data_IF_787902145474
#
_entry.id   IF_787902145474
#
_cell.length_a   1.000
_cell.length_b   1.000
_cell.length_c   1.000
_cell.angle_alpha   90.00
_cell.angle_beta   90.00
_cell.angle_gamma   90.00
#
_symmetry.space_group_name_H-M   'P 1'
#
loop_
_entity.id
_entity.type
_entity.pdbx_description
1 polymer ?
#
# COMPACT_ATOMS: atom_id res chain seq x y z
N UNK A 1 3.69 8.02 -10.45
CA UNK A 1 2.35 8.22 -11.18
C UNK A 1 1.33 6.74 -10.91
N UNK A 2 1.25 6.66 -9.97
CA UNK A 2 -0.24 5.20 -9.55
C UNK A 2 -0.93 5.86 -11.17
N UNK A 3 -1.27 4.79 -11.87
CA UNK A 3 -1.89 4.98 -13.15
C UNK A 3 -3.52 3.95 -12.07
N UNK A 4 -4.16 4.91 -11.78
CA UNK A 4 -5.68 4.27 -10.75
C UNK A 4 -6.49 4.32 -12.46
N UNK A 5 -6.43 2.99 -12.69
CA UNK A 5 -7.57 2.47 -14.03
C UNK A 5 -8.68 2.53 -12.90
N UNK A 6 -9.83 3.46 -13.25
CA UNK A 6 -11.31 2.87 -13.18
C UNK A 6 -12.18 3.11 -12.14
N UNK A 7 -11.84 3.87 -11.34
CA UNK A 7 -12.64 4.61 -9.77
C UNK A 7 -13.47 5.70 -10.44
N UNK A 8 -14.56 5.70 -9.88
CA UNK A 8 -15.10 6.95 -10.50
C UNK A 8 -15.17 7.89 -9.51
N UNK A 9 -14.96 9.16 -9.57
CA UNK A 9 -14.88 10.39 -8.13
C UNK A 9 -16.40 10.01 -7.46
N UNK A 10 -16.09 9.62 -6.44
CA UNK A 10 -16.89 9.41 -5.49
C UNK A 10 -16.71 10.99 -4.74
N UNK A 11 -17.65 11.85 -5.11
CA UNK A 11 -17.47 12.93 -4.50
C UNK A 11 -17.86 13.46 -3.19
N UNK A 12 -17.83 12.58 -2.35
CA UNK A 12 -18.55 12.93 -0.74
C UNK A 12 -17.34 13.70 -0.17
N UNK A 13 -18.28 14.85 0.31
CA UNK A 13 -17.55 16.16 0.62
C UNK A 13 -17.11 15.39 2.39
N UNK A 14 -15.69 15.31 2.60
CA UNK A 14 -15.23 15.09 3.56
C UNK A 14 -15.33 16.16 4.90
N UNK A 15 -16.22 16.29 5.71
CA UNK A 15 -16.44 17.70 6.62
C UNK A 15 -15.12 17.66 7.62
N UNK A 16 -14.19 18.46 7.22
CA UNK A 16 -12.82 18.91 8.00
C UNK A 16 -11.43 17.91 8.37
N UNK A 17 -11.42 16.76 7.68
CA UNK A 17 -10.11 16.13 7.75
C UNK A 17 -9.12 16.16 6.71
N UNK A 18 -7.63 16.04 7.44
CA UNK A 18 -6.66 16.23 6.01
C UNK A 18 -6.86 15.26 5.02
N UNK A 19 -6.00 15.74 3.85
CA UNK A 19 -6.30 14.23 3.26
C UNK A 19 -5.04 13.70 3.76
N UNK A 20 -5.48 12.29 3.97
CA UNK A 20 -5.10 10.96 4.21
C UNK A 20 -3.15 10.95 2.83
N UNK A 21 -2.33 11.09 3.30
CA UNK A 21 -1.40 10.73 1.83
C UNK A 21 -0.80 9.72 2.27
N UNK A 22 -1.38 8.59 1.18
CA UNK A 22 -0.72 7.76 0.84
C UNK A 22 0.51 7.66 -0.15
N UNK A 23 1.56 7.29 -0.13
CA UNK A 23 2.78 7.46 -1.20
C UNK A 23 3.21 5.89 -1.53
N UNK A 24 3.85 5.53 -2.70
CA UNK A 24 3.40 4.46 -3.65
C UNK A 24 5.26 4.47 -3.91
N UNK A 25 6.19 4.08 -3.56
CA UNK A 25 7.85 4.24 -3.76
C UNK A 25 8.22 3.37 -4.87
N UNK A 26 8.00 3.56 -6.10
CA UNK A 26 8.42 2.95 -7.58
C UNK A 26 9.95 2.57 -7.84
N UNK A 27 10.90 2.84 -6.63
CA UNK A 27 12.48 3.59 -6.84
C UNK A 27 12.55 2.88 -5.90
N UNK A 28 13.65 2.36 -5.92
CA UNK A 28 14.77 2.03 -4.67
C UNK A 28 15.88 2.61 -4.66
N UNK A 29 16.35 3.80 -3.62
CA UNK A 29 17.30 4.58 -3.79
C UNK A 29 18.93 4.22 -3.03
N UNK A 30 19.05 2.74 -2.95
CA UNK A 30 20.16 2.34 -2.47
C UNK A 30 20.56 1.63 -3.43
N UNK A 31 21.99 2.04 -3.90
CA UNK A 31 23.39 0.98 -4.69
C UNK A 31 24.34 0.89 -3.21
N UNK A 32 25.10 0.09 -3.45
CA UNK A 32 25.94 -0.21 -2.23
C UNK A 32 27.22 0.37 -2.71
N UNK A 33 26.84 0.11 -3.94
CA UNK A 33 28.32 1.43 -4.68
C UNK A 33 27.89 2.79 -4.60
N UNK A 34 29.06 3.32 -4.17
CA UNK A 34 28.83 4.57 -3.95
C UNK A 34 29.07 5.60 -5.40
N UNK A 35 29.67 5.09 -6.73
CA UNK A 35 29.25 5.68 -7.58
C UNK A 35 27.88 5.34 -8.18
N UNK A 36 27.13 4.21 -8.22
CA UNK A 36 25.87 4.26 -8.61
C UNK A 36 24.39 4.70 -7.39
N UNK A 37 24.56 5.30 -6.64
CA UNK A 37 23.61 6.00 -5.35
C UNK A 37 23.17 7.29 -6.13
N UNK A 38 23.69 7.98 -7.44
CA UNK A 38 23.84 8.91 -7.71
C UNK A 38 22.46 8.26 -9.26
N UNK A 39 22.18 7.40 -9.54
CA UNK A 39 21.40 7.14 -10.11
C UNK A 39 19.78 6.35 -9.78
N UNK A 40 18.98 7.15 -10.42
CA UNK A 40 17.45 6.35 -9.58
C UNK A 40 17.87 4.96 -9.80
N UNK A 41 17.41 3.93 -8.84
CA UNK A 41 16.91 2.74 -8.97
C UNK A 41 16.39 1.91 -9.85
N UNK A 42 15.99 1.09 -10.95
CA UNK A 42 15.08 0.37 -12.27
C UNK A 42 13.59 0.54 -11.21
N UNK A 43 12.86 1.41 -11.81
CA UNK A 43 11.47 1.25 -11.54
C UNK A 43 11.01 -0.23 -11.63
N UNK A 44 10.04 -1.14 -10.83
CA UNK A 44 9.43 -2.06 -11.21
C UNK A 44 7.95 -1.72 -10.89
N UNK A 45 6.66 -1.85 -11.56
CA UNK A 45 5.95 -2.07 -11.71
C UNK A 45 4.79 -2.62 -10.23
N UNK A 46 4.23 -1.84 -9.64
CA UNK A 46 3.86 -2.24 -8.06
C UNK A 46 2.29 -2.55 -8.85
N UNK A 47 1.51 -3.91 -8.07
CA UNK A 47 0.65 -4.14 -8.60
C UNK A 47 -0.60 -4.17 -7.51
N UNK A 48 -1.83 -3.35 -7.06
CA UNK A 48 -2.65 -2.94 -6.39
C UNK A 48 -3.50 -3.84 -7.13
N UNK A 49 -4.20 -4.92 -6.37
CA UNK A 49 -5.56 -5.36 -6.49
C UNK A 49 -6.54 -5.19 -6.41
N UNK A 50 -7.76 -5.42 -6.40
CA UNK A 50 -8.97 -4.56 -6.35
C UNK A 50 -9.27 -4.51 -4.58
N UNK A 51 -10.50 -3.92 -4.26
CA UNK A 51 -10.63 -3.64 -2.63
C UNK A 51 -9.50 -3.95 -1.62
N UNK A 52 -8.09 -3.24 -2.09
CA UNK A 52 -7.07 -2.82 -1.28
C UNK A 52 -7.16 -1.79 -0.29
N UNK A 53 -7.32 -1.55 1.12
CA UNK A 53 -6.91 -0.69 1.81
C UNK A 53 -5.53 -1.07 1.89
N UNK A 54 -5.32 0.68 1.90
CA UNK A 54 -3.77 0.97 2.46
C UNK A 54 -3.81 2.36 3.12
N UNK A 55 -3.46 1.81 4.75
CA UNK A 55 -3.46 2.79 5.65
C UNK A 55 -2.32 4.42 5.23
N UNK A 56 -2.46 5.26 6.25
CA UNK A 56 -1.27 6.61 5.58
C UNK A 56 0.35 6.01 5.91
N UNK A 57 1.12 6.68 5.27
CA UNK A 57 2.34 6.36 5.18
C UNK A 57 2.90 4.87 5.40
N UNK A 58 2.06 4.30 4.35
CA UNK A 58 2.80 2.82 3.91
C UNK A 58 3.50 3.53 3.02
N UNK A 59 4.54 2.50 2.50
CA UNK A 59 5.41 2.50 2.10
C UNK A 59 5.39 0.90 0.98
N UNK A 60 5.22 0.62 -0.31
CA UNK A 60 5.16 -0.30 -1.39
C UNK A 60 6.54 -0.51 -1.76
N UNK A 61 7.25 -1.62 -1.54
CA UNK A 61 8.53 -1.80 -2.50
C UNK A 61 8.66 -1.60 -3.98
N UNK A 62 9.54 -1.69 -5.09
CA UNK A 62 8.89 -1.67 -6.46
C UNK A 62 8.88 -3.06 -6.71
N UNK A 63 7.67 -3.68 -7.53
CA UNK A 63 7.63 -5.09 -8.17
C UNK A 63 6.68 -5.94 -6.85
N UNK A 64 6.08 -5.47 -6.13
CA UNK A 64 5.48 -5.93 -4.90
C UNK A 64 4.35 -6.01 -5.62
N UNK A 65 3.43 -7.19 -5.48
CA UNK A 65 2.00 -7.15 -5.76
C UNK A 65 1.15 -7.12 -4.35
N UNK A 66 0.21 -6.71 -4.36
CA UNK A 66 -0.83 -6.66 -3.17
C UNK A 66 -2.24 -7.17 -3.59
N UNK A 67 -2.57 -8.56 -2.89
CA UNK A 67 -3.64 -9.26 -3.42
C UNK A 67 -4.78 -8.21 -2.94
N UNK A 68 -5.91 -9.14 -3.68
CA UNK A 68 -7.20 -8.67 -3.45
C UNK A 68 -7.64 -8.62 -2.05
N UNK A 69 -9.16 -8.03 -1.71
CA UNK A 69 -9.24 -7.73 -0.41
C UNK A 69 -8.15 -7.58 0.81
N UNK A 70 -7.03 -7.42 0.84
CA UNK A 70 -6.13 -6.76 1.76
C UNK A 70 -6.30 -5.39 2.70
N UNK A 71 -5.91 -5.71 3.62
CA UNK A 71 -5.88 -4.54 4.47
C UNK A 71 -4.13 -4.25 4.85
N UNK A 72 -3.42 -3.16 4.44
CA UNK A 72 -2.07 -2.86 4.87
C UNK A 72 -2.29 -1.67 6.24
N UNK A 73 -1.97 -2.12 7.03
CA UNK A 73 -1.78 -1.21 7.96
C UNK A 73 -0.72 0.20 7.71
N UNK A 74 -1.08 1.37 8.83
CA UNK A 74 -0.28 2.33 8.94
C UNK A 74 0.80 2.26 8.99
N UNK A 75 2.16 2.86 8.61
CA UNK A 75 3.25 3.04 8.63
C UNK A 75 3.87 1.49 8.48
N UNK A 76 3.30 0.51 7.51
CA UNK A 76 4.00 -0.74 7.14
C UNK A 76 4.87 -0.24 5.77
N UNK A 77 5.96 -1.41 6.01
CA UNK A 77 6.54 -0.98 4.51
C UNK A 77 6.50 -2.67 3.87
N UNK A 78 6.20 -2.82 3.08
CA UNK A 78 5.89 -4.03 2.18
C UNK A 78 7.02 -4.22 1.15
N UNK A 79 7.98 -5.44 1.52
CA UNK A 79 9.00 -5.76 0.84
C UNK A 79 8.54 -6.96 -0.24
N UNK A 80 7.52 -7.43 -0.18
CA UNK A 80 7.75 -8.89 -0.36
C UNK A 80 5.63 -8.86 -1.14
N UNK A 81 5.32 -9.70 -1.68
CA UNK A 81 3.46 -9.64 -1.87
C UNK A 81 2.85 -10.27 -1.26
N UNK A 82 1.91 -9.72 -1.12
CA UNK A 82 0.63 -10.15 0.04
C UNK A 82 -0.13 -10.85 -0.36
N UNK A 83 -0.77 -11.68 0.04
CA UNK A 83 -1.91 -12.61 -0.75
C UNK A 83 -3.11 -11.90 -0.36
N UNK A 84 -4.02 -12.35 -0.84
CA UNK A 84 -5.59 -12.01 -0.99
C UNK A 84 -6.01 -11.94 0.17
N UNK A 85 -6.96 -11.25 0.74
CA UNK A 85 -7.95 -11.68 2.11
C UNK A 85 -7.37 -11.33 3.33
N UNK A 86 -6.09 -10.39 3.18
CA UNK A 86 -5.12 -10.29 4.91
C UNK A 86 -4.98 -9.31 5.24
N UNK A 87 -4.87 -9.31 6.76
CA UNK A 87 -4.15 -7.95 7.41
C UNK A 87 -2.81 -7.92 7.35
N UNK A 88 -2.21 -7.04 6.38
CA UNK A 88 -0.31 -6.97 7.53
C UNK A 88 -0.09 -5.24 7.85
N UNK A 89 1.12 -5.52 8.77
CA UNK A 89 1.30 -4.20 9.59
C UNK A 89 2.83 -4.91 9.43
N UNK A 90 3.10 -3.28 9.83
CA UNK A 90 4.98 -3.55 10.33
C UNK A 90 5.83 -2.91 9.18
N UNK A 91 6.87 -2.88 9.71
CA UNK A 91 8.72 -2.74 8.83
C UNK A 91 9.51 -3.43 9.00
N UNK A 92 9.90 -4.79 8.36
CA UNK A 92 9.03 -5.91 7.11
C UNK A 92 7.40 -5.69 7.57
N UNK A 93 6.71 -5.34 6.90
CA UNK A 93 5.24 -5.65 6.81
C UNK A 93 5.08 -7.30 6.78
N UNK A 94 4.38 -8.20 7.80
CA UNK A 94 3.78 -9.55 7.92
C UNK A 94 2.58 -9.35 8.34
N UNK A 95 2.36 -10.62 8.04
CA UNK A 95 0.45 -11.12 7.75
C UNK A 95 0.66 -11.11 9.28
N UNK A 96 -0.86 -10.42 9.76
CA UNK A 96 -0.86 -10.36 10.82
C UNK A 96 -2.24 -11.22 11.23
N UNK A 97 -3.24 -11.41 10.12
CA UNK A 97 -4.13 -12.27 10.20
C UNK A 97 -4.73 -12.45 9.18
N UNK A 98 -5.81 -13.64 8.72
CA UNK A 98 -6.60 -13.50 7.61
C UNK A 98 -7.87 -12.44 8.14
N UNK A 99 -8.67 -12.24 6.77
CA UNK A 99 -9.66 -12.15 6.47
C UNK A 99 -10.77 -12.62 7.15
N UNK A 100 -11.60 -12.94 7.73
CA UNK A 100 -13.15 -14.01 7.89
C UNK A 100 -13.89 -13.21 6.78
N UNK A 101 -14.25 -13.85 5.69
CA UNK A 101 -15.56 -13.36 4.98
C UNK A 101 -16.69 -12.45 5.40
N UNK A 102 -17.19 -12.50 6.55
CA UNK A 102 -18.06 -12.31 7.54
C UNK A 102 -17.56 -11.42 8.29
N UNK A 103 -16.27 -10.66 8.68
CA UNK A 103 -15.81 -10.12 9.81
C UNK A 103 -16.34 -8.34 9.13
N UNK A 104 -17.58 -7.71 8.63
CA UNK A 104 -17.71 -6.44 8.77
C UNK A 104 -17.63 -5.75 10.04
N UNK A 105 -16.36 -5.11 10.10
CA UNK A 105 -15.14 -4.58 10.73
C UNK A 105 -15.37 -3.04 10.07
N UNK A 106 -16.66 -2.55 10.51
CA UNK A 106 -16.52 -0.92 10.55
C UNK A 106 -15.52 -0.21 11.29
N UNK A 107 -14.35 0.52 11.11
CA UNK A 107 -13.59 1.15 11.57
C UNK A 107 -14.15 2.60 11.54
N UNK A 108 -15.22 3.15 11.27
CA UNK A 108 -15.74 4.27 10.75
C UNK A 108 -15.93 4.37 12.56
N UNK A 109 -15.61 5.06 13.32
CA UNK A 109 -15.54 5.80 15.10
C UNK A 109 -16.31 7.08 14.51
N UNK A 110 -16.95 7.06 15.76
CA UNK A 110 -18.29 7.70 15.63
C UNK A 110 -16.86 9.37 16.46
#
# INVERSE_FOLDING_TARGET
>A
MVTRRGQPPDHHPTRGGHPHRCEVFDHLPYSESPVDRRHPGRARPVVIEDNVWIGGQVSVLPGVRIGRDTVVGIHAVVFDDIPSGVIVGGNPARVLRRLDSDASGDNRGE
#
